data_IF_660846506399
#
_entry.id   IF_660846506399
#
_cell.length_a   1.000
_cell.length_b   1.000
_cell.length_c   1.000
_cell.angle_alpha   90.00
_cell.angle_beta   90.00
_cell.angle_gamma   90.00
#
_symmetry.space_group_name_H-M   'P 1'
#
loop_
_entity.id
_entity.type
_entity.pdbx_description
1 polymer ?
#
# COMPACT_ATOMS: atom_id res chain seq x y z
N UNK A 1 3.54 3.04 -5.15
CA UNK A 1 4.66 3.73 -5.69
C UNK A 1 5.84 2.83 -5.45
N UNK A 2 7.14 3.04 -5.53
CA UNK A 2 8.19 2.08 -5.75
C UNK A 2 8.64 2.30 -4.26
N UNK A 3 9.41 1.62 -3.07
CA UNK A 3 10.59 1.60 -2.37
C UNK A 3 11.71 1.89 -3.07
N UNK A 4 12.79 3.00 -2.57
CA UNK A 4 13.85 3.31 -2.65
C UNK A 4 15.07 2.18 -2.38
N UNK A 5 14.69 1.52 -1.23
CA UNK A 5 15.64 0.73 -0.44
C UNK A 5 15.07 -0.75 -1.11
N UNK A 6 14.35 -1.18 -1.57
CA UNK A 6 14.41 -2.65 -1.91
C UNK A 6 14.15 -2.45 -3.89
N UNK A 7 13.83 -1.57 -4.29
CA UNK A 7 13.43 -1.65 -5.67
C UNK A 7 11.96 -2.13 -6.46
N UNK A 8 11.42 -2.47 -5.25
CA UNK A 8 10.11 -3.23 -5.46
C UNK A 8 8.66 -2.19 -4.94
N UNK A 9 7.90 -2.70 -5.79
CA UNK A 9 6.53 -1.90 -5.53
C UNK A 9 6.25 -1.88 -3.89
N UNK A 10 5.38 -0.64 -3.03
CA UNK A 10 5.09 -1.16 -1.62
C UNK A 10 3.73 -2.11 -1.49
N UNK A 11 3.64 -3.03 -0.65
CA UNK A 11 2.61 -3.52 -0.49
C UNK A 11 1.58 -2.92 -0.51
N UNK A 12 0.12 -3.33 -0.42
CA UNK A 12 -1.01 -3.01 -0.36
C UNK A 12 -1.85 -2.95 1.25
N UNK A 13 -2.67 -2.21 1.53
CA UNK A 13 -3.32 -2.31 2.88
C UNK A 13 -3.60 -3.75 3.36
N UNK A 14 -3.92 -4.17 4.32
CA UNK A 14 -4.91 -5.51 4.48
C UNK A 14 -6.00 -4.87 4.86
N UNK A 15 -7.03 -3.74 4.55
CA UNK A 15 -7.83 -3.80 4.50
C UNK A 15 -8.61 -1.84 4.20
N UNK A 16 -9.36 -2.02 3.69
CA UNK A 16 -9.60 -0.32 3.46
C UNK A 16 -11.33 -0.42 4.25
N UNK A 17 -11.01 0.80 5.02
CA UNK A 17 -12.60 1.27 5.69
C UNK A 17 -12.74 3.29 5.43
N UNK A 18 -13.88 3.30 5.12
CA UNK A 18 -14.45 4.92 5.03
C UNK A 18 -14.85 5.18 6.01
N UNK A 19 -14.01 6.71 7.34
CA UNK A 19 -14.51 7.02 8.44
C UNK A 19 -15.71 8.23 8.00
N UNK A 20 -16.54 8.54 8.95
CA UNK A 20 -17.02 10.03 8.98
C UNK A 20 -16.26 11.17 9.64
N UNK A 21 -16.07 12.23 9.30
CA UNK A 21 -15.59 13.34 10.26
C UNK A 21 -16.31 14.34 10.77
N UNK A 22 -16.07 13.81 12.39
CA UNK A 22 -17.39 14.32 12.85
C UNK A 22 -16.96 16.47 12.64
N UNK A 23 -16.11 16.73 12.09
CA UNK A 23 -16.14 18.15 12.41
C UNK A 23 -15.02 18.69 11.10
N UNK A 24 -15.82 18.47 9.87
CA UNK A 24 -15.18 18.40 8.40
C UNK A 24 -15.91 19.97 8.16
N UNK A 25 -14.47 20.80 8.22
CA UNK A 25 -14.78 22.22 7.61
C UNK A 25 -15.37 22.45 6.22
N UNK A 26 -15.69 23.45 6.05
CA UNK A 26 -16.65 23.89 4.58
C UNK A 26 -15.91 23.22 3.04
N UNK A 27 -14.84 22.88 3.40
CA UNK A 27 -14.13 22.38 1.97
C UNK A 27 -13.06 21.18 2.46
N UNK A 28 -13.76 20.82 3.50
CA UNK A 28 -12.90 19.21 3.89
C UNK A 28 -14.13 18.51 3.47
N UNK A 29 -13.42 17.08 3.28
CA UNK A 29 -14.21 16.03 2.70
C UNK A 29 -15.28 15.03 3.95
N UNK A 30 -16.17 15.27 4.38
CA UNK A 30 -17.28 14.92 5.58
C UNK A 30 -16.62 13.09 5.66
N UNK A 31 -16.55 12.22 4.71
CA UNK A 31 -16.09 10.77 5.23
C UNK A 31 -14.45 10.65 3.69
N UNK A 32 -14.01 10.26 4.81
CA UNK A 32 -12.29 9.79 3.97
C UNK A 32 -12.06 8.39 4.28
N UNK A 33 -11.68 7.88 3.42
CA UNK A 33 -10.93 6.44 2.87
C UNK A 33 -9.80 6.17 3.67
N UNK A 34 -9.54 5.18 4.34
CA UNK A 34 -8.78 4.66 5.33
C UNK A 34 -8.24 3.27 4.79
N UNK A 35 -6.58 2.94 4.83
CA UNK A 35 -5.94 1.83 4.36
C UNK A 35 -5.37 1.07 5.77
N UNK A 36 -5.13 -0.04 5.73
CA UNK A 36 -4.75 -0.49 7.02
C UNK A 36 -3.04 -1.07 7.21
N UNK A 37 -2.20 -0.48 7.42
CA UNK A 37 -1.11 -0.55 7.47
C UNK A 37 -0.76 -2.48 7.51
N UNK A 38 0.11 -2.73 6.90
CA UNK A 38 0.11 -4.39 7.17
C UNK A 38 1.34 -4.72 8.49
N UNK A 39 2.50 -3.86 8.47
CA UNK A 39 3.46 -3.36 9.47
C UNK A 39 3.48 -2.89 10.63
N UNK A 40 2.04 -1.52 10.89
CA UNK A 40 1.79 -0.91 12.25
C UNK A 40 0.57 -1.25 12.48
N UNK A 41 -0.21 -1.85 11.91
CA UNK A 41 -1.76 -2.46 11.87
C UNK A 41 -2.68 -1.16 12.00
N UNK A 42 -1.78 0.25 11.70
CA UNK A 42 -2.55 1.55 11.96
C UNK A 42 -3.44 2.02 10.74
N UNK A 43 -4.77 2.61 10.59
CA UNK A 43 -5.15 3.03 9.77
C UNK A 43 -4.55 4.21 9.36
N UNK A 44 -4.53 4.63 8.03
CA UNK A 44 -3.98 5.92 7.05
C UNK A 44 -4.83 6.26 6.26
N UNK A 45 -4.67 7.49 5.93
CA UNK A 45 -6.17 8.25 5.28
C UNK A 45 -5.11 7.74 3.80
N UNK A 46 -5.76 7.25 2.79
CA UNK A 46 -5.69 7.23 1.56
C UNK A 46 -5.56 8.22 0.81
N UNK A 47 -7.05 9.05 1.23
CA UNK A 47 -7.18 10.19 -0.14
C UNK A 47 -6.67 11.57 1.13
N UNK A 48 -6.56 12.63 0.40
CA UNK A 48 -6.45 14.34 1.57
C UNK A 48 -8.04 14.63 1.64
N UNK A 49 -7.51 15.80 3.01
CA UNK A 49 -8.41 16.21 3.96
C UNK A 49 -9.01 16.96 2.89
N UNK A 50 -9.14 17.76 2.14
CA UNK A 50 -9.54 18.77 1.37
C UNK A 50 -10.62 17.86 0.04
N UNK A 51 -11.81 18.31 0.16
CA UNK A 51 -12.75 18.26 -0.98
C UNK A 51 -12.28 18.85 -2.24
N UNK A 52 -11.14 18.49 -2.92
CA UNK A 52 -10.65 18.89 -4.32
C UNK A 52 -10.63 17.84 -4.55
N UNK A 53 -10.37 17.78 -6.25
CA UNK A 53 -10.09 17.11 -7.22
C UNK A 53 -8.89 17.09 -7.39
N UNK A 54 -8.10 15.81 -6.81
CA UNK A 54 -6.49 15.78 -6.81
C UNK A 54 -6.00 14.73 -7.95
N UNK A 55 -5.62 15.54 -9.13
CA UNK A 55 -5.45 14.76 -10.50
C UNK A 55 -3.88 13.45 -9.78
N UNK A 56 -3.44 13.58 -8.99
CA UNK A 56 -2.39 12.89 -8.21
C UNK A 56 -3.18 11.56 -7.80
N UNK A 57 -3.03 10.50 -8.21
CA UNK A 57 -3.36 9.31 -7.40
C UNK A 57 -3.66 9.11 -5.88
N UNK A 58 -5.09 8.89 -5.25
CA UNK A 58 -5.57 8.54 -3.86
C UNK A 58 -4.57 8.05 -3.42
N UNK A 59 -3.37 7.13 -3.42
CA UNK A 59 -2.77 6.30 -3.31
C UNK A 59 -1.20 6.95 -2.59
N UNK A 60 -1.22 8.20 -2.87
CA UNK A 60 0.16 9.03 -2.52
C UNK A 60 0.62 9.05 -0.86
N UNK A 61 -1.18 9.08 -0.22
CA UNK A 61 -0.86 9.22 1.54
C UNK A 61 -0.43 7.75 2.16
N UNK A 62 -0.90 6.57 1.62
CA UNK A 62 0.08 5.81 1.87
C UNK A 62 1.10 5.30 1.41
N UNK A 63 1.53 5.60 0.21
CA UNK A 63 3.13 5.51 0.15
C UNK A 63 4.00 6.58 1.09
N UNK A 64 3.59 7.63 1.13
CA UNK A 64 4.14 8.46 2.30
C UNK A 64 4.77 7.48 3.44
N UNK A 65 3.55 6.88 3.85
CA UNK A 65 3.11 5.97 5.24
C UNK A 65 4.31 5.01 4.80
N UNK A 66 4.09 4.03 3.77
CA UNK A 66 5.09 2.96 3.63
C UNK A 66 6.41 3.48 3.40
N UNK A 67 6.78 3.91 2.80
CA UNK A 67 8.01 4.96 2.70
C UNK A 67 8.62 4.91 3.73
N UNK A 68 7.99 5.26 4.86
CA UNK A 68 8.69 5.61 6.34
C UNK A 68 8.80 4.39 7.21
N UNK A 69 7.54 3.40 7.54
CA UNK A 69 7.19 2.31 7.95
C UNK A 69 7.93 1.29 7.92
N UNK A 70 7.57 0.93 6.12
CA UNK A 70 8.17 -0.76 5.63
C UNK A 70 9.15 -0.63 5.73
N UNK A 71 10.25 0.02 5.44
CA UNK A 71 11.79 0.25 5.45
C UNK A 71 12.13 -1.20 4.48
N UNK A 72 11.58 -1.57 3.42
CA UNK A 72 11.29 -2.82 2.74
C UNK A 72 10.65 -4.17 3.49
N UNK A 73 9.91 -3.80 4.02
CA UNK A 73 9.03 -4.74 4.88
C UNK A 73 8.54 -5.10 3.64
N UNK A 74 7.70 -6.38 2.98
CA UNK A 74 6.36 -6.50 2.22
C UNK A 74 5.32 -7.62 3.13
N UNK A 75 4.16 -8.05 2.58
CA UNK A 75 3.40 -8.59 3.21
C UNK A 75 4.00 -10.22 2.81
N UNK A 76 3.85 -10.92 3.97
CA UNK A 76 4.21 -12.55 3.46
C UNK A 76 3.74 -12.93 2.53
N UNK A 77 4.57 -14.12 1.57
CA UNK A 77 4.09 -14.35 0.23
C UNK A 77 3.86 -13.15 -0.79
N UNK A 78 3.97 -12.50 -0.59
CA UNK A 78 4.25 -11.07 -1.83
C UNK A 78 5.98 -11.13 -2.19
N UNK A 79 5.85 -11.60 -3.42
CA UNK A 79 7.40 -11.74 -4.52
C UNK A 79 7.80 -13.72 -4.40
N UNK A 80 6.92 -14.02 -4.02
CA UNK A 80 6.58 -15.53 -4.07
C UNK A 80 5.98 -16.50 -5.48
N UNK A 81 6.81 -15.24 -6.20
CA UNK A 81 6.49 -15.74 -8.22
C UNK A 81 7.17 -17.06 -8.40
N UNK A 82 7.60 -17.83 -7.93
CA UNK A 82 8.99 -18.80 -8.19
C UNK A 82 8.36 -20.05 -7.32
N UNK A 83 7.88 -20.92 -7.98
CA UNK A 83 7.85 -22.41 -7.77
C UNK A 83 8.43 -23.17 -8.09
N UNK A 84 9.35 -23.69 -7.69
CA UNK A 84 9.69 -25.12 -8.32
C UNK A 84 9.00 -26.09 -8.75
N UNK A 85 8.94 -25.88 -9.78
CA UNK A 85 7.83 -26.96 -10.60
C UNK A 85 8.37 -27.64 -11.07
N UNK A 86 7.98 -28.78 -11.91
CA UNK A 86 8.86 -29.51 -13.19
C UNK A 86 9.69 -28.80 -13.91
N UNK A 87 8.76 -28.00 -14.64
CA UNK A 87 9.06 -27.24 -15.77
C UNK A 87 10.67 -26.07 -15.62
N UNK A 88 10.66 -25.51 -14.21
CA UNK A 88 11.56 -24.99 -13.40
C UNK A 88 13.34 -25.63 -14.12
N UNK A 89 12.48 -27.18 -13.20
CA UNK A 89 13.57 -28.29 -13.11
C UNK A 89 14.56 -28.29 -14.06
N UNK A 90 13.65 -28.84 -15.40
CA UNK A 90 13.75 -28.90 -17.03
C UNK A 90 14.56 -27.82 -17.29
N UNK A 91 14.76 -26.64 -16.72
CA UNK A 91 14.84 -25.46 -17.63
C UNK A 91 16.36 -25.13 -16.98
N UNK A 92 16.29 -25.22 -15.43
CA UNK A 92 17.13 -24.82 -14.70
C UNK A 92 18.73 -25.97 -15.08
N UNK A 93 18.35 -26.80 -15.86
CA UNK A 93 19.73 -28.44 -16.22
C UNK A 93 20.06 -28.57 -14.22
N UNK A 94 19.29 -28.76 -13.39
CA UNK A 94 20.25 -29.14 -12.21
C UNK A 94 19.21 -30.50 -12.01
N UNK A 95 19.98 -31.83 -12.29
CA UNK A 95 19.70 -32.84 -11.98
C UNK A 95 19.88 -33.15 -10.66
#
# INVERSE_FOLDING_TARGET
>A
GICAATGRPFSPPLAFRTVTRNKAAKMDRSKIQEGKCHKCSKWVAVEGIKDVEVKVCLKFFLWKHAALCHRGSSIKGEGDWFEDDSVFKQLSGVY
#
